data_IF_757636078671
#
_entry.id   IF_757636078671
#
_cell.length_a   1.000
_cell.length_b   1.000
_cell.length_c   1.000
_cell.angle_alpha   90.00
_cell.angle_beta   90.00
_cell.angle_gamma   90.00
#
_symmetry.space_group_name_H-M   'P 1'
#
loop_
_entity.id
_entity.type
_entity.pdbx_description
1 polymer ?
#
# COMPACT_ATOMS: atom_id res chain seq x y z
N UNK A 1 -0.67 -5.95 2.42
CA UNK A 1 -1.61 -6.64 2.13
C UNK A 1 -1.09 -8.00 1.83
N UNK A 2 0.04 -8.32 0.57
CA UNK A 2 -0.05 -9.63 -0.43
C UNK A 2 0.57 -10.22 0.53
N UNK A 3 1.80 -9.79 1.74
CA UNK A 3 1.71 -11.24 2.22
C UNK A 3 1.02 -11.58 3.16
N UNK A 4 0.10 -10.63 4.03
CA UNK A 4 -0.76 -11.57 5.00
C UNK A 4 -2.20 -12.59 3.87
N UNK A 5 -2.45 -11.86 2.97
CA UNK A 5 -2.98 -12.86 1.87
C UNK A 5 -1.78 -14.58 1.68
N UNK A 6 -0.72 -14.31 1.49
CA UNK A 6 0.32 -15.19 1.46
C UNK A 6 -0.43 -15.95 2.67
N UNK A 7 0.03 -15.54 3.99
CA UNK A 7 -0.28 -16.21 5.06
C UNK A 7 -1.39 -16.93 5.72
N UNK A 8 -2.48 -16.07 5.21
CA UNK A 8 -4.16 -16.59 5.17
C UNK A 8 -4.17 -18.14 4.33
N UNK A 9 -4.03 -17.71 3.15
CA UNK A 9 -3.92 -18.54 1.81
C UNK A 9 -3.13 -20.23 2.70
N UNK A 10 -1.69 -19.99 2.77
CA UNK A 10 -1.58 -21.04 3.73
C UNK A 10 -1.58 -21.78 4.58
N UNK A 11 -3.35 -21.20 5.56
CA UNK A 11 -3.95 -22.42 6.39
C UNK A 11 -5.17 -22.66 6.18
N UNK A 12 -5.05 -22.24 4.53
CA UNK A 12 -6.44 -23.10 3.73
C UNK A 12 -6.20 -24.20 2.50
N UNK A 13 -7.20 -24.83 3.19
CA UNK A 13 -7.22 -26.25 2.33
C UNK A 13 -6.63 -26.48 0.96
N UNK A 14 -5.97 -26.93 0.13
CA UNK A 14 -5.97 -27.34 -1.60
C UNK A 14 -7.23 -26.72 -2.28
N UNK A 15 -8.06 -27.31 -1.98
CA UNK A 15 -9.67 -27.40 -2.22
C UNK A 15 -9.89 -26.35 -2.44
N UNK A 16 -10.31 -24.76 -1.71
CA UNK A 16 -10.84 -24.07 -1.28
C UNK A 16 -9.79 -22.82 -1.78
N UNK A 17 -8.46 -22.99 -1.38
CA UNK A 17 -7.54 -21.90 -1.61
C UNK A 17 -8.23 -20.83 -2.98
N UNK A 18 -8.72 -21.34 -4.10
CA UNK A 18 -8.67 -20.26 -5.07
C UNK A 18 -10.32 -19.96 -4.64
N UNK A 19 -10.88 -20.54 -3.78
CA UNK A 19 -12.81 -19.77 -3.74
C UNK A 19 -12.23 -18.65 -3.06
N UNK A 20 -11.56 -18.93 -1.81
CA UNK A 20 -10.88 -18.21 -0.33
C UNK A 20 -9.81 -16.88 -1.21
N UNK A 21 -9.62 -17.29 -2.46
CA UNK A 21 -8.53 -16.07 -2.90
C UNK A 21 -9.94 -15.03 -3.54
N UNK A 22 -10.48 -15.76 -4.29
CA UNK A 22 -11.90 -14.82 -5.63
C UNK A 22 -12.39 -14.39 -4.15
N UNK A 23 -13.04 -14.65 -3.08
CA UNK A 23 -13.96 -13.71 -2.07
C UNK A 23 -13.03 -12.80 -1.42
N UNK A 24 -11.88 -13.16 -1.31
CA UNK A 24 -11.65 -12.13 -0.41
C UNK A 24 -10.99 -10.75 -1.46
N UNK A 25 -10.94 -11.20 -2.62
CA UNK A 25 -10.45 -9.94 -3.49
C UNK A 25 -11.74 -9.44 -3.67
N UNK A 26 -12.89 -9.83 -3.96
CA UNK A 26 -14.06 -9.07 -3.76
C UNK A 26 -14.36 -7.84 -2.82
N UNK A 27 -13.68 -8.45 -0.70
CA UNK A 27 -13.87 -7.37 -0.07
C UNK A 27 -13.10 -6.03 -0.38
N UNK A 28 -11.79 -5.94 -1.25
CA UNK A 28 -11.25 -4.95 -1.41
C UNK A 28 -11.29 -4.30 -2.87
N UNK A 29 -11.66 -5.33 -3.58
CA UNK A 29 -12.33 -4.77 -4.84
C UNK A 29 -13.61 -4.43 -5.30
N UNK A 30 -13.86 -3.41 -6.20
CA UNK A 30 -15.38 -2.80 -6.55
C UNK A 30 -15.64 -1.93 -5.70
N UNK A 31 -15.25 -1.30 -4.97
CA UNK A 31 -15.91 -0.47 -3.92
C UNK A 31 -16.31 0.75 -4.77
N UNK A 32 -17.63 0.79 -4.42
CA UNK A 32 -18.72 1.84 -5.03
C UNK A 32 -17.79 2.91 -4.40
N UNK A 33 -18.12 2.96 -2.72
CA UNK A 33 -18.13 4.32 -2.35
C UNK A 33 -16.31 4.95 -2.51
N UNK A 34 -16.77 6.65 -2.45
CA UNK A 34 -15.54 7.65 -2.55
C UNK A 34 -14.46 7.08 -1.33
N UNK A 35 -13.56 7.49 -1.67
CA UNK A 35 -12.60 7.32 -0.90
C UNK A 35 -12.91 8.33 0.31
N UNK A 36 -12.26 7.45 1.29
CA UNK A 36 -12.65 7.80 3.06
C UNK A 36 -12.93 6.90 3.76
N UNK A 37 -13.55 7.46 4.30
CA UNK A 37 -14.13 6.52 5.59
C UNK A 37 -15.91 5.61 5.31
N UNK A 38 -16.09 6.28 4.17
CA UNK A 38 -16.99 5.19 3.36
C UNK A 38 -16.99 4.36 2.72
N UNK A 39 -15.75 4.20 2.04
CA UNK A 39 -14.85 3.40 1.77
C UNK A 39 -14.43 2.65 2.75
N UNK A 40 -13.98 2.60 3.63
CA UNK A 40 -13.41 2.02 5.04
C UNK A 40 -14.92 1.32 5.18
N UNK A 41 -15.97 1.49 5.57
CA UNK A 41 -16.85 1.08 5.98
C UNK A 41 -17.64 0.38 5.38
N UNK A 42 -17.74 0.44 3.76
CA UNK A 42 -18.19 -0.84 2.52
C UNK A 42 -17.27 -1.97 3.00
N UNK A 43 -15.91 -1.48 2.69
CA UNK A 43 -14.76 -2.88 3.03
C UNK A 43 -15.20 -3.43 4.57
N UNK A 44 -15.44 -2.70 5.26
CA UNK A 44 -15.80 -3.57 7.06
C UNK A 44 -16.68 -4.57 6.90
N UNK A 45 -18.11 -4.09 6.10
CA UNK A 45 -19.32 -5.10 5.85
C UNK A 45 -18.93 -5.96 5.12
N UNK A 46 -17.90 -6.01 3.99
CA UNK A 46 -18.03 -7.05 3.33
C UNK A 46 -17.01 -8.01 3.32
N UNK A 47 -16.42 -7.77 4.23
CA UNK A 47 -15.28 -8.35 5.68
C UNK A 47 -16.00 -9.28 6.72
N UNK A 48 -17.18 -8.78 6.95
CA UNK A 48 -18.03 -9.69 7.85
C UNK A 48 -18.72 -10.68 7.39
N UNK A 49 -19.02 -10.28 5.89
CA UNK A 49 -19.50 -11.39 5.17
C UNK A 49 -18.62 -12.44 4.66
N UNK A 50 -17.63 -12.02 5.00
CA UNK A 50 -16.52 -12.91 4.11
C UNK A 50 -15.98 -13.53 5.19
N UNK A 51 -16.02 -13.37 6.48
CA UNK A 51 -15.44 -13.78 8.09
C UNK A 51 -17.23 -14.77 7.67
N UNK A 52 -18.00 -14.71 8.01
CA UNK A 52 -19.24 -15.16 8.27
C UNK A 52 -19.15 -16.61 7.11
N UNK A 53 -18.68 -16.46 6.37
CA UNK A 53 -18.87 -17.69 5.17
C UNK A 53 -17.46 -18.63 5.63
N UNK A 54 -16.34 -18.17 5.90
CA UNK A 54 -15.29 -18.65 6.05
C UNK A 54 -14.69 -19.14 7.35
N UNK A 55 -15.11 -18.77 8.83
CA UNK A 55 -14.27 -18.72 9.70
C UNK A 55 -14.65 -19.90 10.63
N UNK A 56 -15.98 -20.54 9.77
CA UNK A 56 -16.48 -22.09 10.49
C UNK A 56 -15.20 -23.31 9.49
N UNK A 57 -14.90 -22.85 8.41
CA UNK A 57 -14.34 -23.59 7.92
C UNK A 57 -12.83 -23.48 8.12
N UNK A 58 -12.61 -22.31 8.21
CA UNK A 58 -10.56 -22.04 8.36
C UNK A 58 -10.49 -20.81 9.20
N UNK A 59 -10.76 -20.57 10.35
CA UNK A 59 -11.16 -19.82 11.44
C UNK A 59 -9.17 -19.06 11.81
N UNK A 60 -8.16 -19.41 11.34
CA UNK A 60 -7.22 -19.57 11.78
C UNK A 60 -6.68 -18.71 10.03
N UNK A 61 -7.33 -19.06 9.06
CA UNK A 61 -7.01 -18.25 7.62
C UNK A 61 -7.16 -16.72 7.94
N UNK A 62 -8.88 -16.51 8.55
CA UNK A 62 -9.86 -15.32 8.75
C UNK A 62 -8.99 -14.68 9.40
N UNK A 63 -8.59 -15.10 10.71
CA UNK A 63 -7.73 -14.54 11.94
C UNK A 63 -6.70 -13.49 11.21
N UNK A 64 -5.76 -14.38 10.37
CA UNK A 64 -4.87 -13.82 10.11
C UNK A 64 -5.36 -12.07 9.14
N UNK A 65 -6.35 -12.64 8.28
CA UNK A 65 -6.88 -11.56 7.38
C UNK A 65 -7.54 -10.38 8.54
N UNK A 66 -8.24 -10.33 9.63
CA UNK A 66 -8.91 -10.24 11.03
C UNK A 66 -8.00 -8.76 11.64
N UNK A 67 -6.86 -9.94 12.26
CA UNK A 67 -6.31 -9.60 13.19
C UNK A 67 -5.45 -7.92 12.95
N UNK A 68 -5.27 -7.75 11.90
CA UNK A 68 -4.68 -5.71 11.80
C UNK A 68 -5.68 -5.43 10.61
N UNK A 69 -7.12 -5.55 10.27
CA UNK A 69 -8.13 -5.19 9.32
C UNK A 69 -7.63 -3.55 8.90
N UNK A 70 -7.67 -2.53 10.09
CA UNK A 70 -7.19 -1.25 9.54
C UNK A 70 -6.16 -0.88 9.25
N UNK A 71 -5.21 -1.97 9.13
CA UNK A 71 -3.56 -1.56 8.51
C UNK A 71 -3.93 -1.97 7.04
N UNK A 72 -4.85 -3.31 6.71
CA UNK A 72 -5.21 -3.67 5.10
C UNK A 72 -5.91 -2.39 4.33
N UNK A 73 -6.86 -1.29 5.24
CA UNK A 73 -7.81 -0.35 4.78
C UNK A 73 -7.33 0.98 4.41
N UNK A 74 -6.21 1.43 4.91
CA UNK A 74 -5.49 2.33 4.81
C UNK A 74 -5.78 3.29 3.62
N UNK A 75 -5.13 2.15 2.95
CA UNK A 75 -5.16 2.48 1.30
C UNK A 75 -6.71 3.17 1.04
N UNK A 76 -7.44 2.86 1.59
CA UNK A 76 -9.15 3.16 0.79
C UNK A 76 -9.32 4.62 1.39
N UNK A 77 -8.28 5.47 2.05
CA UNK A 77 -8.16 6.91 2.38
C UNK A 77 -7.31 7.85 1.34
N UNK A 78 -6.76 6.69 0.43
CA UNK A 78 -5.95 7.71 -0.79
C UNK A 78 -6.99 7.95 -2.12
N UNK A 79 -6.35 9.14 -3.02
CA UNK A 79 -7.11 8.64 -4.67
C UNK A 79 -7.64 7.29 -4.60
N UNK A 80 -8.84 7.05 -5.23
CA UNK A 80 -8.99 5.73 -6.03
C UNK A 80 -8.14 5.30 -7.25
N UNK A 81 -7.55 6.20 -7.51
CA UNK A 81 -6.56 5.68 -8.87
C UNK A 81 -5.21 5.42 -8.31
N UNK A 82 -5.13 5.79 -6.76
CA UNK A 82 -3.31 5.10 -6.00
C UNK A 82 -3.98 3.86 -5.76
N UNK A 83 -5.12 3.37 -5.37
CA UNK A 83 -5.77 2.26 -4.30
C UNK A 83 -4.64 1.11 -4.56
N UNK A 84 -4.59 0.74 -5.94
CA UNK A 84 -3.92 -0.36 -6.51
C UNK A 84 -2.42 -0.55 -5.89
N UNK A 85 -2.15 0.44 -6.13
CA UNK A 85 -0.45 0.76 -5.52
C UNK A 85 0.00 1.10 -4.20
N UNK A 86 -1.31 2.03 -3.82
CA UNK A 86 -0.97 1.89 -2.63
C UNK A 86 -0.92 0.39 -1.24
N UNK A 87 -2.11 -0.31 -2.05
CA UNK A 87 -2.42 -1.90 -0.87
C UNK A 87 -1.01 -2.44 -1.10
N UNK A 88 0.04 -2.41 -1.86
CA UNK A 88 1.10 -3.22 -1.78
C UNK A 88 2.60 -3.12 -2.14
N UNK A 89 3.63 -3.32 -1.48
CA UNK A 89 5.32 -2.38 -0.98
C UNK A 89 5.69 -2.78 -2.59
N UNK A 90 5.47 -3.31 -3.89
CA UNK A 90 6.02 -3.70 -4.88
C UNK A 90 7.04 -2.77 -5.52
N UNK A 91 6.51 -1.08 -5.30
CA UNK A 91 6.51 -0.08 -6.18
C UNK A 91 7.82 0.45 -5.69
N UNK A 92 8.00 0.04 -4.56
CA UNK A 92 9.09 0.47 -3.17
C UNK A 92 10.11 -0.31 -3.10
N UNK A 93 9.45 -2.12 -3.41
CA UNK A 93 10.55 -2.85 -3.45
C UNK A 93 11.39 -2.76 -4.54
N UNK A 94 10.72 -2.38 -5.86
CA UNK A 94 11.51 -2.37 -6.88
C UNK A 94 12.39 -1.35 -7.16
N UNK A 95 11.98 -0.10 -6.63
CA UNK A 95 13.20 1.31 -6.62
C UNK A 95 13.95 1.19 -5.74
N UNK A 96 14.16 0.41 -4.39
CA UNK A 96 15.01 -0.08 -3.32
C UNK A 96 15.84 -0.91 -3.92
N UNK A 97 15.28 -1.93 -5.25
CA UNK A 97 16.20 -2.76 -5.51
C UNK A 97 17.01 -2.25 -6.90
N UNK A 98 16.89 -1.32 -7.81
CA UNK A 98 17.35 -0.66 -8.66
C UNK A 98 18.27 0.16 -7.82
N UNK A 99 18.33 1.00 -6.53
CA UNK A 99 19.01 1.96 -5.68
C UNK A 99 20.18 0.64 -5.17
N UNK A 100 20.28 -0.58 -4.77
CA UNK A 100 20.59 -1.67 -4.65
C UNK A 100 21.91 -2.01 -5.29
N UNK A 101 21.21 -2.17 -7.02
CA UNK A 101 22.08 -2.63 -7.67
C UNK A 101 22.94 -1.82 -8.05
N UNK A 102 22.46 -0.45 -8.07
CA UNK A 102 23.63 0.87 -8.47
C UNK A 102 24.53 1.05 -7.68
N UNK A 103 24.34 0.58 -6.26
CA UNK A 103 25.59 0.91 -5.36
C UNK A 103 26.33 0.03 -5.02
N UNK A 104 26.22 -1.11 -5.34
CA UNK A 104 26.54 -3.09 -5.03
C UNK A 104 27.69 -2.30 -6.13
N UNK A 105 27.66 -2.21 -7.08
CA UNK A 105 29.03 -2.22 -8.33
C UNK A 105 29.75 -0.98 -7.59
N UNK A 106 29.32 0.14 -6.64
CA UNK A 106 30.49 0.81 -5.99
C UNK A 106 31.43 0.29 -4.90
N UNK A 107 32.14 -0.14 -5.24
CA UNK A 107 33.10 -0.73 -3.44
C UNK A 107 32.89 0.35 -2.57
N UNK A 108 33.49 1.28 -3.02
CA UNK A 108 33.42 2.71 -2.08
C UNK A 108 33.32 3.57 -2.14
N UNK A 109 31.82 4.08 -1.48
CA UNK A 109 31.27 5.63 -1.43
C UNK A 109 32.61 6.66 -0.84
N UNK A 110 32.94 8.16 -1.12
CA UNK A 110 33.99 8.73 -0.81
C UNK A 110 33.62 9.35 0.54
N UNK A 111 31.97 9.27 0.80
CA UNK A 111 31.37 9.86 1.49
C UNK A 111 29.78 9.85 1.95
N UNK A 112 29.56 10.00 3.37
CA UNK A 112 27.91 9.85 3.40
C UNK A 112 27.38 11.20 2.25
N UNK A 113 27.65 11.93 2.54
CA UNK A 113 27.19 12.92 1.29
C UNK A 113 26.85 12.50 -0.40
N UNK A 114 28.06 12.02 -0.54
CA UNK A 114 27.73 11.34 -1.89
C UNK A 114 27.00 9.98 -1.68
N UNK A 115 26.81 9.48 -0.78
CA UNK A 115 25.91 8.27 -0.78
C UNK A 115 24.89 8.74 -0.79
N UNK A 116 23.80 9.70 0.14
CA UNK A 116 22.68 10.33 -0.15
C UNK A 116 22.14 10.88 -1.66
N UNK A 117 23.39 11.65 -2.05
CA UNK A 117 23.30 12.32 -3.23
C UNK A 117 23.18 11.14 -4.20
N UNK A 118 23.60 10.38 -4.38
CA UNK A 118 23.34 9.01 -5.27
C UNK A 118 21.92 8.25 -4.95
N UNK A 119 22.18 8.09 -4.06
CA UNK A 119 20.45 6.95 -3.60
C UNK A 119 19.35 8.26 -4.34
N UNK A 120 19.53 9.58 -3.84
CA UNK A 120 18.74 10.18 -4.10
C UNK A 120 18.18 10.85 -5.92
N UNK A 121 19.49 10.63 -6.34
CA UNK A 121 19.62 10.86 -7.94
C UNK A 121 18.76 9.55 -8.54
N UNK A 122 18.74 8.47 -8.10
CA UNK A 122 18.45 6.90 -8.51
C UNK A 122 16.84 7.05 -8.11
N UNK A 123 16.47 7.01 -6.92
CA UNK A 123 15.19 7.80 -6.46
C UNK A 123 14.17 8.56 -7.37
N UNK A 124 14.49 9.73 -7.36
CA UNK A 124 14.16 10.31 -8.58
C UNK A 124 14.06 10.35 -10.00
N UNK A 125 15.24 9.60 -10.12
CA UNK A 125 15.13 8.73 -11.89
C UNK A 125 14.06 7.41 -11.93
N UNK A 126 14.25 6.98 -10.87
CA UNK A 126 12.71 5.72 -10.68
C UNK A 126 11.51 6.24 -10.62
N UNK A 127 11.45 7.54 -9.47
CA UNK A 127 10.23 8.18 -9.23
C UNK A 127 9.49 8.29 -10.85
N UNK A 128 10.10 9.06 -11.82
CA UNK A 128 10.05 9.33 -12.90
C UNK A 128 8.99 8.06 -13.82
N UNK A 129 9.39 7.03 -13.66
CA UNK A 129 8.83 5.65 -14.05
C UNK A 129 7.79 5.25 -13.44
N UNK A 130 7.69 5.75 -11.91
CA UNK A 130 5.98 5.37 -11.94
C UNK A 130 5.07 5.61 -12.58
N UNK A 131 4.18 4.29 -12.75
CA UNK A 131 2.70 4.80 -13.81
C UNK A 131 1.81 4.23 -13.15
N UNK A 132 0.40 4.96 -12.77
CA UNK A 132 -0.50 4.62 -11.93
C UNK A 132 -0.43 5.59 -10.93
N UNK A 133 0.22 6.71 -10.90
CA UNK A 133 0.04 7.64 -9.65
C UNK A 133 -0.14 8.47 -10.00
N UNK A 134 -0.77 8.64 -10.83
CA UNK A 134 -1.02 10.03 -11.73
C UNK A 134 -1.65 11.36 -10.61
N UNK A 135 -1.09 12.49 -10.45
CA UNK A 135 -1.83 13.59 -9.47
C UNK A 135 -2.48 14.65 -9.84
N UNK A 136 -3.94 14.14 -10.04
CA UNK A 136 -4.61 15.49 -10.33
C UNK A 136 -4.85 16.06 -9.41
N UNK A 137 -5.31 17.25 -9.97
CA UNK A 137 -6.15 18.50 -8.95
C UNK A 137 -6.54 18.15 -7.68
N UNK A 138 -7.54 17.17 -8.01
CA UNK A 138 -8.55 16.50 -6.88
C UNK A 138 -7.79 15.21 -6.19
N UNK A 139 -6.96 14.92 -6.72
CA UNK A 139 -5.73 13.78 -5.99
C UNK A 139 -4.77 14.54 -5.12
N UNK A 140 -4.09 16.14 -5.14
CA UNK A 140 -3.57 16.79 -4.55
C UNK A 140 -4.18 17.00 -3.41
N UNK A 141 -5.19 17.70 -3.96
CA UNK A 141 -6.33 18.43 -2.60
C UNK A 141 -6.88 17.20 -1.32
N UNK A 142 -7.07 16.21 -1.91
CA UNK A 142 -7.54 14.79 -1.04
C UNK A 142 -5.88 14.48 -0.54
N UNK A 143 -5.02 14.54 -0.86
CA UNK A 143 -3.74 14.25 0.21
C UNK A 143 -3.06 15.49 0.84
N UNK A 144 -3.76 16.42 0.25
CA UNK A 144 -3.22 17.74 1.40
C UNK A 144 -4.07 17.59 2.44
N UNK A 145 -5.45 17.36 2.20
CA UNK A 145 -6.53 16.88 3.61
C UNK A 145 -5.92 15.73 4.46
N UNK A 146 -5.76 14.66 3.83
CA UNK A 146 -5.08 13.72 4.45
C UNK A 146 -3.93 13.97 5.55
N UNK A 147 -3.01 14.78 4.75
CA UNK A 147 -1.73 15.26 5.37
C UNK A 147 -2.26 16.01 7.02
N UNK A 148 -3.02 17.28 6.48
CA UNK A 148 -3.61 18.25 7.47
C UNK A 148 -4.16 17.07 8.54
N UNK A 149 -4.73 15.82 8.53
CA UNK A 149 -5.65 15.14 9.34
C UNK A 149 -4.56 14.46 9.77
N UNK A 150 -3.52 13.84 9.53
CA UNK A 150 -2.53 13.36 10.22
C UNK A 150 -1.43 13.64 10.93
N UNK A 151 -1.13 14.73 10.49
CA UNK A 151 0.54 15.48 10.92
C UNK A 151 0.26 16.93 11.52
N UNK A 152 -1.23 17.20 11.20
CA UNK A 152 -1.32 18.82 11.93
C UNK A 152 -0.88 20.03 11.00
N UNK A 153 -1.21 21.17 10.70
CA UNK A 153 -0.42 22.28 10.05
C UNK A 153 0.90 22.53 10.56
N UNK A 154 1.91 21.67 10.00
CA UNK A 154 3.19 21.78 10.02
C UNK A 154 3.77 22.17 8.60
N UNK A 155 4.19 23.12 8.94
CA UNK A 155 4.26 23.98 7.81
C UNK A 155 5.37 22.96 6.68
N UNK A 156 5.65 23.58 5.40
CA UNK A 156 6.19 22.75 4.83
C UNK A 156 7.61 22.57 4.48
N UNK A 157 8.46 23.03 5.44
CA UNK A 157 9.88 23.02 5.94
C UNK A 157 10.61 22.17 5.03
N UNK A 158 9.97 20.66 4.54
CA UNK A 158 10.73 19.64 4.04
C UNK A 158 10.76 19.34 2.63
N UNK A 159 10.01 20.48 2.14
CA UNK A 159 10.08 20.84 0.53
C UNK A 159 10.99 21.76 0.18
N UNK A 160 11.26 22.67 0.94
CA UNK A 160 12.10 24.06 0.49
C UNK A 160 13.79 23.27 0.96
N UNK A 161 14.37 22.39 0.94
CA UNK A 161 15.74 21.62 1.57
C UNK A 161 16.02 21.50 0.39
N UNK A 162 15.50 21.04 -0.68
CA UNK A 162 15.19 20.15 -1.92
C UNK A 162 15.42 20.63 -3.24
N UNK A 163 15.24 22.04 -3.81
CA UNK A 163 15.42 22.75 -4.32
C UNK A 163 16.40 23.15 -4.86
#
# INVERSE_FOLDING_TARGET
MIHRLRNAVAKVSKADQDAFKADRWEVFDKISEPPGELAVKETCQRMDGFRAQWERAHPGAVACLVEDFESLTVHLRFPKEHWRRCRHTNLIERTFGATRRRTKVIGRLPGERTCVALVFAVLDRQRKGWRGMTMTPRALRLLQDLRSELLGDQPDDIITAAA
#
